data_IF_569716104166
#
_entry.id   IF_569716104166
#
_cell.length_a   1.000
_cell.length_b   1.000
_cell.length_c   1.000
_cell.angle_alpha   90.00
_cell.angle_beta   90.00
_cell.angle_gamma   90.00
#
_symmetry.space_group_name_H-M   'P 1'
#
loop_
_entity.id
_entity.type
_entity.pdbx_description
1 polymer ?
#
# COMPACT_ATOMS: atom_id res chain seq x y z
N UNK A 1 -13.62 19.29 0.27
CA UNK A 1 -14.29 17.86 -0.74
C UNK A 1 -13.35 17.40 -1.96
N UNK A 2 -13.11 16.11 -2.28
CA UNK A 2 -12.57 15.51 -3.18
C UNK A 2 -12.94 16.79 -4.50
N UNK A 3 -11.90 17.55 -4.83
CA UNK A 3 -12.33 18.41 -5.95
C UNK A 3 -12.06 17.82 -7.27
N UNK A 4 -10.79 16.46 -7.42
CA UNK A 4 -10.93 15.97 -8.47
C UNK A 4 -11.19 14.09 -8.17
N UNK A 5 -12.44 13.55 -9.17
CA UNK A 5 -13.10 11.89 -8.86
C UNK A 5 -11.76 11.14 -8.96
N UNK A 6 -11.02 11.45 -9.90
CA UNK A 6 -9.34 10.29 -10.08
C UNK A 6 -8.62 10.49 -8.81
N UNK A 7 -8.65 11.78 -8.02
CA UNK A 7 -7.37 11.78 -6.73
C UNK A 7 -8.52 10.99 -5.80
N UNK A 8 -10.02 11.01 -5.98
CA UNK A 8 -10.58 10.19 -4.93
C UNK A 8 -10.36 9.14 -5.08
N UNK A 9 -10.19 8.88 -6.15
CA UNK A 9 -10.67 6.62 -6.44
C UNK A 9 -9.07 6.26 -6.82
N UNK A 10 -8.10 6.56 -6.27
CA UNK A 10 -6.67 6.77 -5.78
C UNK A 10 -6.09 6.61 -4.58
N UNK A 11 -7.10 7.64 -3.86
CA UNK A 11 -6.98 7.52 -2.15
C UNK A 11 -7.63 6.66 -2.06
N UNK A 12 -9.00 5.99 -2.23
CA UNK A 12 -9.96 4.88 -1.90
C UNK A 12 -9.56 3.59 -2.72
N UNK A 13 -8.39 3.39 -3.08
CA UNK A 13 -7.63 2.26 -3.63
C UNK A 13 -6.79 1.84 -2.93
N UNK A 14 -6.07 2.94 -2.82
CA UNK A 14 -4.48 2.81 -1.71
C UNK A 14 -5.42 2.61 -0.39
N UNK A 15 -6.20 3.37 0.10
CA UNK A 15 -7.31 3.26 1.85
C UNK A 15 -7.31 1.20 1.42
N UNK A 16 -8.33 1.36 1.02
CA UNK A 16 -8.63 -0.27 0.51
C UNK A 16 -7.33 -1.36 0.80
N UNK A 17 -6.89 -0.94 -0.02
CA UNK A 17 -5.05 -2.01 -0.09
C UNK A 17 -4.50 -2.02 1.17
N UNK A 18 -4.16 -0.93 1.76
CA UNK A 18 -3.51 -0.77 2.98
C UNK A 18 -4.36 -1.73 4.33
N UNK A 19 -5.87 -1.35 4.11
CA UNK A 19 -7.08 -2.02 5.09
C UNK A 19 -6.84 -3.79 5.03
N UNK A 20 -6.72 -3.99 4.04
CA UNK A 20 -6.55 -5.49 3.47
C UNK A 20 -5.53 -5.87 4.20
N UNK A 21 -4.06 -5.48 3.85
CA UNK A 21 -2.86 -5.67 4.53
C UNK A 21 -2.73 -5.67 6.23
N UNK A 22 -3.08 -4.27 6.31
CA UNK A 22 -3.49 -4.42 8.09
C UNK A 22 -4.47 -5.84 8.38
N UNK A 23 -5.37 -5.88 7.93
CA UNK A 23 -6.10 -7.17 8.63
C UNK A 23 -5.70 -8.31 8.05
N UNK A 24 -4.90 -8.49 7.22
CA UNK A 24 -3.87 -9.81 7.26
C UNK A 24 -2.93 -9.66 8.02
N UNK A 25 -2.14 -8.34 8.49
CA UNK A 25 -1.61 -8.76 9.60
C UNK A 25 -2.14 -9.01 11.26
N UNK A 26 -3.10 -8.67 11.25
CA UNK A 26 -3.65 -8.50 12.81
C UNK A 26 -4.44 -10.30 12.63
N UNK A 27 -4.75 -10.81 11.47
CA UNK A 27 -4.98 -12.54 11.41
C UNK A 27 -3.34 -12.81 11.63
N UNK A 28 -2.73 -12.92 10.91
CA UNK A 28 -1.34 -13.22 11.08
C UNK A 28 -0.87 -13.39 12.28
N UNK A 29 -1.02 -12.22 13.34
CA UNK A 29 -0.54 -12.18 14.57
C UNK A 29 -1.59 -12.90 15.70
N UNK A 30 -2.79 -13.46 15.35
CA UNK A 30 -3.69 -13.94 16.15
C UNK A 30 -3.45 -15.38 16.28
N UNK A 31 -2.10 -16.25 15.45
CA UNK A 31 -1.86 -17.47 15.54
C UNK A 31 -2.52 -18.59 14.51
N UNK A 32 -3.51 -17.69 13.31
CA UNK A 32 -4.46 -19.09 12.97
C UNK A 32 -3.74 -19.64 11.41
N UNK A 33 -3.96 -21.08 11.88
CA UNK A 33 -2.88 -21.96 10.79
C UNK A 33 -3.56 -21.25 8.95
N UNK A 34 -2.40 -21.13 8.86
CA UNK A 34 -1.68 -21.88 7.22
C UNK A 34 -2.54 -21.93 5.66
N UNK A 35 -3.61 -20.95 5.95
CA UNK A 35 -3.97 -20.85 4.68
C UNK A 35 -3.75 -19.51 4.04
N UNK A 36 -2.53 -18.80 3.59
CA UNK A 36 -2.65 -17.25 2.76
C UNK A 36 -3.64 -17.27 1.94
N UNK A 37 -3.79 -17.95 0.69
CA UNK A 37 -4.67 -18.39 -0.40
C UNK A 37 -6.18 -16.97 0.00
N UNK A 38 -7.02 -17.19 0.44
CA UNK A 38 -8.01 -16.11 0.93
C UNK A 38 -7.29 -14.76 1.07
N UNK A 39 -5.84 -14.26 1.51
CA UNK A 39 -5.40 -13.56 1.30
C UNK A 39 -4.65 -12.66 0.43
N UNK A 40 -4.36 -13.60 -0.55
CA UNK A 40 -3.62 -13.28 -1.35
C UNK A 40 -4.80 -12.64 -2.54
N UNK A 41 -6.48 -13.90 -2.91
CA UNK A 41 -7.11 -13.88 -3.13
C UNK A 41 -7.94 -12.04 -2.61
N UNK A 42 -7.51 -11.73 -1.39
CA UNK A 42 -8.00 -10.19 -1.19
C UNK A 42 -7.17 -9.12 -1.52
N UNK A 43 -6.19 -8.96 -1.47
CA UNK A 43 -5.40 -8.17 -2.01
C UNK A 43 -5.13 -8.00 -3.42
N UNK A 44 -4.96 -8.97 -4.51
CA UNK A 44 -5.04 -8.88 -5.27
C UNK A 44 -6.55 -8.28 -6.01
N UNK A 45 -7.21 -8.96 -5.83
CA UNK A 45 -8.61 -8.29 -6.07
C UNK A 45 -9.23 -7.19 -5.76
N UNK A 46 -8.63 -6.50 -4.67
CA UNK A 46 -8.87 -5.19 -4.25
C UNK A 46 -7.72 -4.26 -5.15
N UNK A 47 -6.25 -5.13 -5.51
CA UNK A 47 -5.58 -4.32 -6.18
C UNK A 47 -6.49 -3.93 -7.93
N UNK A 48 -7.04 -5.07 -8.33
CA UNK A 48 -7.82 -5.31 -9.46
C UNK A 48 -8.84 -4.06 -9.44
N UNK A 49 -9.62 -4.07 -8.69
CA UNK A 49 -10.78 -3.47 -7.98
C UNK A 49 -10.30 -2.03 -8.34
N UNK A 50 -9.57 -1.55 -7.40
CA UNK A 50 -9.00 -0.39 -7.63
C UNK A 50 -8.66 0.49 -9.00
N UNK A 51 -7.86 -0.87 -9.72
CA UNK A 51 -6.89 -0.40 -11.01
C UNK A 51 -8.23 -0.23 -11.79
N UNK A 52 -9.33 -0.92 -12.12
CA UNK A 52 -10.56 -0.77 -12.93
C UNK A 52 -11.41 0.52 -12.79
N UNK A 53 -11.32 0.72 -11.02
CA UNK A 53 -12.11 1.92 -10.88
C UNK A 53 -11.34 3.57 -11.29
N UNK A 54 -10.24 3.33 -11.13
CA UNK A 54 -9.03 4.51 -11.35
C UNK A 54 -9.00 4.39 -13.35
N UNK A 55 -9.16 3.14 -13.95
CA UNK A 55 -9.11 3.20 -15.08
C UNK A 55 -10.84 3.84 -16.25
N UNK A 56 -11.38 3.52 -15.31
CA UNK A 56 -13.23 4.21 -15.64
C UNK A 56 -13.29 5.65 -15.13
N UNK A 57 -12.59 5.94 -14.35
CA UNK A 57 -12.69 7.03 -13.97
C UNK A 57 -11.95 8.28 -14.87
N UNK A 58 -11.22 7.73 -15.19
CA UNK A 58 -10.35 8.30 -16.26
C UNK A 58 -10.75 8.49 -17.37
N UNK A 59 -11.56 7.38 -17.72
CA UNK A 59 -12.10 7.15 -19.29
C UNK A 59 -13.08 8.14 -19.08
N UNK A 60 -14.15 8.47 -18.17
CA UNK A 60 -15.37 9.78 -17.85
C UNK A 60 -14.99 10.26 -17.61
N UNK A 61 -13.62 10.55 -16.84
CA UNK A 61 -13.61 12.20 -16.22
C UNK A 61 -11.43 12.53 -17.15
N UNK A 62 -11.28 12.40 -18.37
CA UNK A 62 -10.25 13.01 -18.65
C UNK A 62 -9.54 13.73 -18.73
N UNK A 63 -10.48 15.16 -18.40
CA UNK A 63 -10.43 16.10 -17.57
C UNK A 63 -9.73 16.51 -16.55
N UNK A 64 -9.68 15.26 -15.72
CA UNK A 64 -9.27 15.19 -14.30
C UNK A 64 -7.93 14.69 -14.29
N UNK A 65 -7.36 13.90 -14.59
CA UNK A 65 -6.18 13.34 -15.15
C UNK A 65 -5.46 14.64 -14.93
N UNK A 66 -5.09 15.77 -15.53
CA UNK A 66 -3.73 16.51 -15.38
C UNK A 66 -3.50 17.15 -13.92
N UNK A 67 -4.84 17.61 -13.44
CA UNK A 67 -5.15 18.22 -12.16
C UNK A 67 -4.87 16.33 -11.05
N UNK A 68 -4.95 15.92 -11.48
CA UNK A 68 -4.88 14.58 -10.14
C UNK A 68 -3.52 14.28 -10.41
N UNK A 69 -2.64 14.31 -11.54
CA UNK A 69 -0.94 14.09 -11.72
C UNK A 69 -0.47 15.24 -10.91
N UNK A 70 -0.67 16.58 -11.05
CA UNK A 70 -0.31 17.44 -10.27
C UNK A 70 -0.54 17.15 -8.65
N UNK A 71 -1.54 16.95 -8.20
CA UNK A 71 -1.76 16.86 -6.98
C UNK A 71 -1.42 16.00 -6.39
N UNK A 72 -0.94 14.57 -6.91
CA UNK A 72 -0.37 13.23 -6.29
C UNK A 72 0.81 13.00 -6.54
N UNK A 73 1.10 13.06 -8.16
CA UNK A 73 2.65 12.59 -8.65
C UNK A 73 3.48 13.41 -7.98
N UNK A 74 3.69 14.76 -8.52
CA UNK A 74 4.96 15.45 -7.98
C UNK A 74 5.51 15.04 -6.40
N UNK A 75 4.21 15.15 -4.95
CA UNK A 75 4.84 15.09 -4.37
C UNK A 75 4.78 13.53 -3.87
N UNK A 76 4.39 12.55 -4.45
CA UNK A 76 4.59 10.91 -4.61
C UNK A 76 5.84 10.50 -5.05
N UNK A 77 6.08 11.06 -6.47
CA UNK A 77 7.18 10.98 -7.17
C UNK A 77 8.99 10.75 -6.44
N UNK A 78 8.77 12.01 -5.21
CA UNK A 78 9.71 12.30 -4.54
C UNK A 78 10.11 11.39 -3.55
N UNK A 79 8.99 11.01 -3.01
CA UNK A 79 9.30 10.29 -1.76
C UNK A 79 8.57 8.92 -1.70
N UNK A 80 8.08 8.12 -3.11
CA UNK A 80 8.52 7.12 -3.28
C UNK A 80 9.26 6.07 -3.12
N UNK A 81 10.50 6.43 -3.81
CA UNK A 81 11.47 5.86 -3.73
C UNK A 81 12.23 6.14 -2.30
N UNK A 82 12.07 7.07 -1.62
CA UNK A 82 12.84 7.18 -0.23
C UNK A 82 12.13 6.11 0.50
N UNK A 83 10.46 6.45 0.70
CA UNK A 83 9.78 6.03 2.21
C UNK A 83 10.02 4.51 1.63
N UNK A 84 9.66 3.80 0.29
CA UNK A 84 10.05 2.52 -0.12
C UNK A 84 11.08 2.38 0.32
N UNK A 85 12.00 2.14 0.14
CA UNK A 85 13.11 1.76 0.17
C UNK A 85 13.55 2.07 1.75
N UNK A 86 13.09 2.99 2.27
CA UNK A 86 13.74 2.81 3.88
C UNK A 86 13.08 2.09 4.56
N UNK A 87 11.63 2.02 4.71
CA UNK A 87 10.56 0.76 5.57
C UNK A 87 11.34 -0.21 5.22
N UNK A 88 11.62 -0.81 4.28
CA UNK A 88 11.75 -2.14 3.27
C UNK A 88 13.27 -2.36 4.21
N UNK A 89 13.61 -1.37 3.90
CA UNK A 89 15.46 -1.74 5.23
C UNK A 89 15.24 -2.09 6.37
N UNK A 90 14.05 -1.05 6.96
CA UNK A 90 13.68 -1.25 8.93
C UNK A 90 13.38 -2.37 8.47
N UNK A 91 12.02 -2.82 8.39
CA UNK A 91 11.55 -4.43 7.95
C UNK A 91 12.95 -5.00 8.08
N UNK A 92 13.56 -5.42 7.18
CA UNK A 92 14.30 -6.26 6.93
C UNK A 92 15.15 -6.02 8.07
N UNK A 93 15.70 -5.32 8.40
CA UNK A 93 16.75 -5.23 9.18
C UNK A 93 16.04 -5.88 10.62
N UNK A 94 14.60 -5.25 11.13
CA UNK A 94 13.92 -6.04 12.20
C UNK A 94 13.99 -7.91 12.09
N UNK A 95 13.33 -7.70 11.04
CA UNK A 95 13.36 -9.56 10.56
C UNK A 95 14.61 -10.20 10.37
N UNK A 96 15.78 -9.80 10.24
CA UNK A 96 17.25 -10.22 10.08
C UNK A 96 17.63 -10.63 11.46
N UNK A 97 17.15 -9.64 13.06
CA UNK A 97 17.79 -9.38 14.50
C UNK A 97 16.65 -10.25 14.47
N UNK A 98 15.62 -10.76 14.35
CA UNK A 98 14.62 -11.77 14.84
C UNK A 98 15.32 -13.19 14.51
N UNK A 99 15.73 -13.06 13.18
CA UNK A 99 16.18 -14.62 13.34
C UNK A 99 17.27 -14.54 13.44
N UNK A 100 18.57 -13.60 13.98
CA UNK A 100 19.54 -14.16 14.60
C UNK A 100 18.74 -13.92 16.05
N UNK A 101 17.91 -13.29 16.44
CA UNK A 101 17.64 -13.66 18.30
C UNK A 101 16.98 -15.36 18.45
N UNK A 102 16.65 -16.12 17.09
CA UNK A 102 16.15 -17.38 16.94
C UNK A 102 14.76 -17.20 17.41
N UNK A 103 14.32 -15.94 16.85
CA UNK A 103 12.69 -15.83 17.34
C UNK A 103 11.67 -16.03 16.42
N UNK A 104 12.54 -15.84 14.62
CA UNK A 104 11.36 -16.48 13.98
C UNK A 104 12.73 -16.79 12.71
N UNK A 105 11.95 -18.45 12.07
CA UNK A 105 12.55 -18.85 10.75
C UNK A 105 12.70 -17.72 9.83
N UNK A 106 13.79 -17.80 8.86
CA UNK A 106 13.94 -17.52 7.50
C UNK A 106 12.98 -17.27 6.44
N UNK A 107 12.26 -18.31 6.73
CA UNK A 107 11.17 -18.62 5.83
C UNK A 107 9.50 -18.09 6.17
N UNK A 108 9.59 -17.78 7.72
CA UNK A 108 8.65 -16.61 8.20
C UNK A 108 8.72 -15.35 7.64
N UNK A 109 10.25 -15.48 8.22
CA UNK A 109 10.94 -13.94 8.00
C UNK A 109 11.13 -13.06 6.51
N UNK A 110 10.83 -14.43 5.64
CA UNK A 110 10.55 -13.82 4.10
C UNK A 110 9.51 -13.78 3.27
N UNK A 111 8.49 -14.43 4.34
CA UNK A 111 6.88 -14.54 3.63
C UNK A 111 6.31 -12.95 4.65
N UNK A 112 6.92 -12.31 6.18
CA UNK A 112 6.32 -11.03 6.33
C UNK A 112 7.41 -9.72 5.74
N UNK A 113 7.89 -10.16 4.97
CA UNK A 113 8.32 -9.63 4.07
C UNK A 113 7.47 -8.55 2.65
N UNK A 114 6.93 -9.66 2.31
CA UNK A 114 6.00 -9.28 1.45
C UNK A 114 5.03 -8.11 1.40
N UNK A 115 4.12 -8.17 2.54
CA UNK A 115 2.86 -7.28 3.04
C UNK A 115 3.66 -5.69 3.24
N UNK A 116 5.09 -5.79 3.55
CA UNK A 116 5.75 -4.28 3.56
C UNK A 116 6.01 -3.81 2.44
N UNK A 117 6.23 -4.50 1.25
CA UNK A 117 6.76 -4.50 -0.34
C UNK A 117 5.63 -3.88 -0.97
N UNK A 118 3.98 -4.56 -0.63
CA UNK A 118 2.90 -3.98 -1.25
C UNK A 118 2.57 -2.73 -0.33
N UNK A 119 2.55 -2.87 0.36
CA UNK A 119 1.56 -1.38 1.77
C UNK A 119 2.59 -0.38 1.54
N UNK A 120 3.47 -0.42 1.67
CA UNK A 120 4.66 0.98 1.40
C UNK A 120 4.44 2.25 0.49
N UNK A 121 4.46 1.49 -0.94
CA UNK A 121 3.79 2.63 -1.79
C UNK A 121 2.29 3.50 -1.62
N UNK A 122 1.42 2.56 -1.12
CA UNK A 122 0.33 2.81 -1.18
C UNK A 122 -0.23 3.67 0.37
N UNK A 123 0.73 3.32 1.49
CA UNK A 123 0.52 3.56 2.67
C UNK A 123 1.52 5.41 2.48
N UNK A 124 2.20 5.27 1.52
CA UNK A 124 3.00 6.74 1.07
C UNK A 124 1.99 7.82 0.15
N UNK A 125 1.68 7.07 -0.51
CA UNK A 125 0.21 7.49 -1.54
C UNK A 125 -0.99 7.97 -0.91
N UNK A 126 -1.12 7.60 0.79
CA UNK A 126 -2.45 8.24 1.39
C UNK A 126 -1.50 9.41 2.07
N UNK A 127 -0.50 9.32 3.02
CA UNK A 127 0.49 9.92 3.71
C UNK A 127 0.64 11.40 2.61
N UNK A 128 0.93 11.36 1.70
CA UNK A 128 1.37 12.01 0.47
C UNK A 128 -0.11 13.13 -0.18
N UNK A 129 -1.11 12.52 -0.11
CA UNK A 129 -2.51 12.79 -0.31
C UNK A 129 -3.14 13.86 0.54
N UNK A 130 -2.56 13.08 2.04
CA UNK A 130 -3.11 13.54 3.50
C UNK A 130 -2.38 14.77 3.52
N UNK A 131 -0.74 15.23 3.71
CA UNK A 131 0.12 16.07 3.54
C UNK A 131 -0.17 17.39 2.46
N UNK A 132 -0.25 17.08 1.55
CA UNK A 132 -1.06 17.97 0.44
C UNK A 132 -1.98 18.67 0.45
N UNK A 133 -3.02 18.33 1.77
CA UNK A 133 -4.54 18.95 1.88
C UNK A 133 -3.93 20.37 2.88
N UNK A 134 -2.50 20.19 3.39
CA UNK A 134 -2.43 21.04 4.30
C UNK A 134 -1.19 21.83 4.45
N UNK A 135 -1.14 22.40 3.47
CA UNK A 135 -0.45 22.85 2.73
C UNK A 135 -1.09 23.92 1.45
#
# INVERSE_FOLDING_TARGET
MFDNPLAAARLLANAALVMVLLAFCGWALLGAPADPAPWVWATGGVAVAGALAQFAVSVLFPRAIRPAWDQQVGRTHAGAHGFGYWMTLVVFLGLLLATQAGWLTADTAFYWLAPVLAAAPSVYMLVASLAGRTA
#
